data_IF_605574877904
#
_entry.id   IF_605574877904
#
_cell.length_a   1.000
_cell.length_b   1.000
_cell.length_c   1.000
_cell.angle_alpha   90.00
_cell.angle_beta   90.00
_cell.angle_gamma   90.00
#
_symmetry.space_group_name_H-M   'P 1'
#
loop_
_entity.id
_entity.type
_entity.pdbx_description
1 polymer ?
#
# COMPACT_ATOMS: atom_id res chain seq x y z
N UNK A 1 -45.03 19.32 -30.08
CA UNK A 1 -44.42 19.74 -28.63
C UNK A 1 -45.20 19.50 -27.50
N UNK A 2 -44.43 18.17 -26.72
CA UNK A 2 -45.30 17.40 -26.03
C UNK A 2 -44.81 18.38 -24.40
N UNK A 3 -46.46 18.86 -24.30
CA UNK A 3 -46.45 19.83 -22.76
C UNK A 3 -45.34 18.93 -21.60
N UNK A 4 -44.66 19.28 -20.84
CA UNK A 4 -44.11 19.26 -20.01
C UNK A 4 -44.66 18.85 -18.91
N UNK A 5 -44.95 17.67 -18.48
CA UNK A 5 -45.87 17.02 -17.68
C UNK A 5 -44.67 16.19 -16.29
N UNK A 6 -43.76 17.25 -16.02
CA UNK A 6 -42.84 16.93 -15.05
C UNK A 6 -43.42 16.86 -13.76
N UNK A 7 -43.25 16.39 -13.01
CA UNK A 7 -43.66 16.46 -11.55
C UNK A 7 -43.17 17.75 -10.72
N UNK A 8 -43.34 18.23 -9.93
CA UNK A 8 -42.28 19.62 -9.33
C UNK A 8 -41.76 18.90 -8.35
N UNK A 9 -40.26 19.20 -8.80
CA UNK A 9 -38.80 18.80 -8.07
C UNK A 9 -38.35 17.64 -8.85
N UNK A 10 -38.79 17.44 -10.20
CA UNK A 10 -38.34 16.05 -10.96
C UNK A 10 -36.72 16.46 -11.57
N UNK A 11 -36.80 18.00 -11.84
CA UNK A 11 -35.86 18.65 -12.35
C UNK A 11 -34.55 18.68 -11.32
N UNK A 12 -34.68 19.00 -10.33
CA UNK A 12 -33.22 19.20 -9.09
C UNK A 12 -33.32 17.99 -8.35
N UNK A 13 -33.88 16.48 -9.05
CA UNK A 13 -33.52 15.53 -8.29
C UNK A 13 -32.01 14.69 -9.31
N UNK A 14 -30.56 14.88 -8.21
CA UNK A 14 -29.40 14.21 -7.97
C UNK A 14 -29.47 13.09 -8.25
N UNK A 15 -28.48 13.26 -10.07
CA UNK A 15 -28.40 11.97 -10.90
C UNK A 15 -26.69 11.12 -10.76
N UNK A 16 -26.14 12.33 -10.24
CA UNK A 16 -24.52 12.09 -9.55
C UNK A 16 -24.18 12.53 -8.30
N UNK A 17 -23.70 11.62 -7.53
CA UNK A 17 -23.01 11.66 -6.38
C UNK A 17 -22.21 12.63 -6.19
N UNK A 18 -20.63 12.37 -7.20
CA UNK A 18 -19.64 13.11 -6.90
C UNK A 18 -19.69 14.28 -7.66
N UNK A 19 -20.56 14.75 -8.48
CA UNK A 19 -20.34 16.12 -9.12
C UNK A 19 -21.61 16.97 -9.00
N UNK A 20 -22.69 16.16 -8.33
CA UNK A 20 -23.96 17.39 -7.92
C UNK A 20 -24.70 17.27 -9.31
N UNK A 21 -24.67 16.19 -10.39
CA UNK A 21 -25.58 16.48 -11.64
C UNK A 21 -26.23 16.43 -11.03
N UNK A 22 -27.64 17.23 -11.53
CA UNK A 22 -29.09 17.06 -11.90
C UNK A 22 -29.39 16.45 -12.93
N UNK A 23 -31.00 16.12 -13.05
CA UNK A 23 -31.74 15.29 -14.20
C UNK A 23 -32.19 17.28 -14.94
N UNK A 24 -32.05 18.22 -14.61
CA UNK A 24 -32.15 19.50 -15.00
C UNK A 24 -30.68 19.71 -15.93
N UNK A 25 -29.63 19.10 -15.31
CA UNK A 25 -28.45 19.35 -16.32
C UNK A 25 -27.97 18.33 -17.22
N UNK A 26 -28.81 16.76 -16.93
CA UNK A 26 -28.45 16.62 -18.54
C UNK A 26 -30.10 16.41 -19.43
N UNK A 27 -31.05 17.13 -19.08
CA UNK A 27 -31.72 17.93 -20.62
C UNK A 27 -31.18 18.92 -20.96
N UNK A 28 -31.04 20.10 -20.17
CA UNK A 28 -30.78 21.28 -20.80
C UNK A 28 -29.13 21.67 -21.02
N UNK A 29 -28.53 20.99 -20.09
CA UNK A 29 -26.88 21.69 -20.42
C UNK A 29 -26.04 20.23 -22.00
N UNK A 30 -26.00 21.74 -23.24
CA UNK A 30 -24.99 20.67 -23.78
C UNK A 30 -23.59 19.95 -23.70
N UNK A 31 -23.09 20.45 -22.60
CA UNK A 31 -22.21 19.65 -21.84
C UNK A 31 -21.73 18.47 -21.95
N UNK A 32 -20.89 17.70 -23.01
CA UNK A 32 -20.22 16.39 -22.47
C UNK A 32 -19.36 16.54 -21.69
N UNK A 33 -19.04 15.68 -20.73
CA UNK A 33 -17.65 15.63 -19.52
C UNK A 33 -16.49 15.32 -20.30
N UNK A 34 -15.81 16.19 -20.10
CA UNK A 34 -14.17 15.89 -20.13
C UNK A 34 -13.29 15.51 -19.36
N UNK A 35 -14.01 15.31 -18.09
CA UNK A 35 -13.00 15.12 -16.72
C UNK A 35 -14.46 13.95 -15.96
N UNK A 36 -13.55 12.98 -15.85
CA UNK A 36 -14.29 11.77 -15.10
C UNK A 36 -14.09 10.93 -14.02
N UNK A 37 -14.56 10.51 -12.93
CA UNK A 37 -14.02 9.32 -12.51
C UNK A 37 -13.55 8.21 -13.16
N UNK A 38 -12.55 7.52 -13.67
CA UNK A 38 -11.95 6.43 -14.06
C UNK A 38 -11.83 5.35 -12.99
N UNK A 39 -11.59 5.72 -11.60
CA UNK A 39 -11.33 4.43 -11.17
C UNK A 39 -11.51 4.82 -9.41
N UNK A 40 -12.17 4.24 -8.37
CA UNK A 40 -12.69 4.34 -7.32
C UNK A 40 -11.77 3.27 -6.22
N UNK A 41 -11.15 3.37 -5.15
CA UNK A 41 -10.71 2.00 -4.46
C UNK A 41 -10.80 2.70 -2.89
N UNK A 42 -11.43 2.31 -2.10
CA UNK A 42 -11.40 3.07 -0.70
C UNK A 42 -12.34 4.58 -0.68
N UNK A 43 -11.24 5.58 -0.32
CA UNK A 43 -11.55 6.63 -0.22
C UNK A 43 -10.24 7.35 -1.37
N UNK A 44 -9.74 6.71 -2.20
CA UNK A 44 -9.27 7.36 -3.33
C UNK A 44 -10.41 7.39 -4.31
N UNK A 45 -10.22 8.46 -4.87
CA UNK A 45 -10.44 8.34 -6.61
C UNK A 45 -9.71 9.06 -7.86
N UNK A 46 -9.48 8.06 -8.87
CA UNK A 46 -8.94 8.90 -10.02
C UNK A 46 -9.65 9.94 -10.55
N UNK A 47 -9.50 10.84 -11.19
CA UNK A 47 -10.38 11.60 -12.27
C UNK A 47 -8.95 11.69 -13.45
N UNK A 48 -9.96 11.25 -14.62
CA UNK A 48 -9.44 11.50 -16.14
C UNK A 48 -9.71 12.96 -16.19
N UNK A 49 -8.28 13.79 -16.66
CA UNK A 49 -9.03 15.09 -17.43
C UNK A 49 -8.43 15.08 -18.70
N UNK A 50 -8.91 15.31 -19.58
CA UNK A 50 -9.13 15.31 -20.84
C UNK A 50 -8.31 13.66 -21.49
N UNK A 51 -7.03 13.49 -22.21
CA UNK A 51 -6.70 12.42 -22.47
C UNK A 51 -5.03 12.21 -21.92
N UNK A 52 -4.37 13.48 -21.56
CA UNK A 52 -3.32 13.14 -20.94
C UNK A 52 -3.32 13.33 -19.26
N UNK A 53 -4.18 14.24 -18.79
CA UNK A 53 -4.04 14.07 -17.03
C UNK A 53 -5.03 12.90 -16.27
N UNK A 54 -4.37 13.40 -15.10
CA UNK A 54 -5.11 12.54 -14.31
C UNK A 54 -5.22 13.15 -12.80
N UNK A 55 -5.91 13.37 -12.06
CA UNK A 55 -5.88 13.99 -10.87
C UNK A 55 -6.06 12.91 -9.65
N UNK A 56 -5.22 12.71 -8.79
CA UNK A 56 -5.67 11.60 -7.77
C UNK A 56 -6.15 12.24 -6.45
N UNK A 57 -7.37 11.85 -6.33
CA UNK A 57 -7.72 12.44 -5.04
C UNK A 57 -8.07 11.63 -3.54
N UNK A 58 -7.49 12.23 -2.43
CA UNK A 58 -7.81 10.81 -1.32
C UNK A 58 -7.41 11.99 -0.03
N UNK A 59 -7.99 11.11 0.92
CA UNK A 59 -7.33 11.92 2.40
C UNK A 59 -6.02 12.48 2.40
N UNK A 60 -5.53 13.21 3.14
CA UNK A 60 -4.40 13.67 3.85
C UNK A 60 -4.09 13.26 4.67
N UNK A 61 -3.69 11.87 4.88
CA UNK A 61 -3.38 11.39 5.95
C UNK A 61 -1.70 10.51 6.15
N UNK A 62 -1.37 10.91 5.36
CA UNK A 62 0.62 10.73 5.23
C UNK A 62 0.69 9.51 4.45
N UNK A 63 -0.72 8.67 4.85
CA UNK A 63 -0.32 7.38 4.06
C UNK A 63 0.01 6.82 2.53
N UNK A 64 -0.19 8.10 2.51
CA UNK A 64 0.20 8.05 0.39
C UNK A 64 0.86 9.00 -0.35
N UNK A 65 1.58 9.94 0.47
CA UNK A 65 2.42 10.95 -0.20
C UNK A 65 3.98 10.47 -0.58
N UNK A 66 3.58 9.47 -0.31
CA UNK A 66 5.08 8.50 -0.75
C UNK A 66 5.51 8.09 -2.67
N UNK A 67 4.00 8.45 -3.32
CA UNK A 67 4.23 8.04 -4.65
C UNK A 67 4.63 9.21 -5.53
N UNK A 68 4.58 10.35 -4.85
CA UNK A 68 5.18 11.29 -5.82
C UNK A 68 6.47 11.97 -5.34
N UNK A 69 6.85 11.54 -3.77
CA UNK A 69 8.31 11.69 -3.56
C UNK A 69 9.45 10.79 -4.33
N UNK A 70 8.78 9.28 -4.33
CA UNK A 70 9.35 8.53 -5.03
C UNK A 70 9.67 8.50 -6.20
N UNK A 71 8.71 9.11 -7.05
CA UNK A 71 8.59 9.44 -8.42
C UNK A 71 9.44 11.16 -9.03
N UNK A 72 9.35 11.86 -7.83
CA UNK A 72 10.16 12.82 -7.62
C UNK A 72 11.63 12.74 -7.63
N UNK A 73 11.91 11.71 -6.40
CA UNK A 73 13.35 11.13 -6.52
C UNK A 73 13.96 10.62 -7.88
N UNK A 74 13.10 10.10 -8.29
CA UNK A 74 13.50 9.30 -9.79
C UNK A 74 13.62 9.92 -10.55
N UNK A 75 12.75 10.86 -10.80
CA UNK A 75 12.99 12.03 -11.86
C UNK A 75 14.33 12.87 -12.13
N UNK A 76 14.74 13.13 -10.32
CA UNK A 76 15.92 13.70 -9.83
C UNK A 76 17.48 13.41 -10.44
N UNK A 77 16.96 11.82 -10.06
CA UNK A 77 18.63 10.98 -10.93
C UNK A 77 18.45 10.92 -11.71
N UNK A 78 20.16 10.78 -12.19
CA UNK A 78 20.86 10.29 -13.83
C UNK A 78 21.01 9.20 -14.02
N UNK A 79 21.45 8.98 -15.22
CA UNK A 79 21.69 7.37 -15.59
C UNK A 79 21.10 6.30 -15.78
N UNK A 80 19.70 6.63 -14.78
CA UNK A 80 18.63 5.31 -15.63
C UNK A 80 17.38 5.77 -16.37
N UNK A 81 16.87 4.12 -16.48
CA UNK A 81 15.62 4.97 -17.49
C UNK A 81 14.55 3.93 -16.99
N UNK A 82 13.99 3.81 -16.10
CA UNK A 82 13.43 3.35 -15.05
C UNK A 82 11.96 4.11 -15.70
N UNK A 83 10.91 3.12 -15.85
CA UNK A 83 9.59 4.01 -16.55
C UNK A 83 9.16 4.50 -15.75
N UNK A 84 9.04 5.53 -15.50
CA UNK A 84 7.65 6.10 -14.19
C UNK A 84 6.88 7.06 -15.38
N UNK A 85 5.70 7.87 -14.48
CA UNK A 85 5.15 9.45 -15.09
C UNK A 85 5.56 10.63 -15.50
N UNK A 86 5.76 10.95 -16.42
CA UNK A 86 6.48 12.24 -17.36
C UNK A 86 6.19 13.14 -16.64
N UNK A 87 5.05 13.27 -16.27
CA UNK A 87 5.02 14.92 -15.10
C UNK A 87 3.96 14.63 -13.54
N UNK A 88 4.37 15.28 -12.50
CA UNK A 88 3.71 14.81 -11.45
C UNK A 88 3.53 16.12 -10.33
N UNK A 89 2.70 16.94 -10.24
CA UNK A 89 2.32 17.55 -9.37
C UNK A 89 1.35 17.56 -7.80
N UNK A 90 2.09 18.15 -6.95
CA UNK A 90 0.89 18.15 -6.10
C UNK A 90 0.13 19.44 -6.07
N UNK A 91 -0.62 19.54 -5.84
CA UNK A 91 -1.95 20.68 -5.21
C UNK A 91 -2.42 21.30 -4.54
N UNK A 92 -2.04 20.22 -3.27
CA UNK A 92 -2.59 20.68 -2.34
C UNK A 92 -1.53 20.82 -1.25
N UNK A 93 -1.55 21.78 -0.28
CA UNK A 93 -0.36 21.58 1.02
C UNK A 93 -0.73 20.64 2.26
N UNK A 94 0.40 20.35 2.72
CA UNK A 94 0.91 19.73 3.57
C UNK A 94 -0.45 19.95 4.96
N UNK A 95 -1.14 20.90 4.74
CA UNK A 95 -1.76 20.69 6.32
C UNK A 95 -3.25 20.16 5.63
N UNK A 96 -3.43 20.35 4.35
CA UNK A 96 -4.91 20.33 4.05
C UNK A 96 -5.30 19.00 4.17
N UNK A 97 -6.79 18.83 4.02
CA UNK A 97 -7.55 17.98 4.16
C UNK A 97 -7.53 16.65 3.47
N UNK A 98 -7.51 17.06 2.57
CA UNK A 98 -7.45 16.90 0.95
C UNK A 98 -5.91 16.73 0.64
N UNK A 99 -5.87 15.18 -0.39
CA UNK A 99 -4.60 15.53 -0.93
C UNK A 99 -4.77 15.45 -2.54
N UNK A 100 -4.59 16.51 -3.27
CA UNK A 100 -4.80 16.10 -4.55
C UNK A 100 -3.38 16.18 -5.34
N UNK A 101 -3.34 15.17 -6.48
CA UNK A 101 -2.02 15.13 -7.11
C UNK A 101 -2.49 14.71 -8.38
N UNK A 102 -1.57 16.27 -9.58
CA UNK A 102 -2.42 15.43 -10.89
C UNK A 102 -0.72 15.50 -11.10
N UNK A 103 -1.12 14.48 -12.26
CA UNK A 103 -0.32 12.93 -13.17
C UNK A 103 -0.89 12.81 -14.10
N UNK A 104 0.46 13.01 -14.89
CA UNK A 104 0.28 12.87 -16.64
C UNK A 104 0.24 11.66 -16.73
N UNK A 105 -1.32 11.34 -18.09
CA UNK A 105 -0.96 9.74 -17.80
C UNK A 105 -0.59 9.12 -19.19
N UNK A 106 0.00 7.97 -18.63
CA UNK A 106 0.51 6.71 -19.55
C UNK A 106 -0.35 6.53 -20.73
N UNK A 107 0.04 6.34 -21.80
CA UNK A 107 -0.35 6.17 -23.31
C UNK A 107 -1.07 4.61 -23.71
N UNK A 108 -0.67 3.33 -22.46
CA UNK A 108 -1.24 2.48 -22.17
C UNK A 108 -2.23 1.64 -21.87
N UNK A 109 -2.00 0.53 -21.36
CA UNK A 109 -3.27 -0.20 -20.87
C UNK A 109 -2.31 -0.83 -19.36
N UNK A 110 -2.76 -1.14 -18.61
CA UNK A 110 -2.06 -2.41 -17.42
C UNK A 110 -1.70 -4.04 -18.42
N UNK A 111 -0.36 -4.23 -17.62
CA UNK A 111 0.08 -5.71 -18.39
C UNK A 111 -0.88 -6.97 -17.97
N UNK A 112 -1.64 -6.55 -17.19
CA UNK A 112 -3.24 -7.57 -16.67
C UNK A 112 -4.39 -7.78 -17.60
N UNK A 113 -4.02 -6.62 -18.36
CA UNK A 113 -5.20 -6.19 -19.65
C UNK A 113 -4.78 -7.30 -20.97
N UNK A 114 -3.59 -7.33 -21.19
CA UNK A 114 -3.03 -7.95 -22.34
C UNK A 114 -2.15 -9.26 -21.96
N UNK A 115 -2.06 -9.20 -21.06
CA UNK A 115 -0.79 -10.74 -20.73
C UNK A 115 -1.31 -12.29 -21.36
N UNK A 116 -2.53 -12.07 -21.39
CA UNK A 116 -2.93 -14.00 -21.84
C UNK A 116 -3.12 -13.98 -23.26
N UNK A 117 -2.97 -12.98 -24.13
CA UNK A 117 -3.04 -12.30 -25.02
C UNK A 117 -1.59 -12.34 -26.38
N UNK A 118 -0.40 -12.34 -25.25
CA UNK A 118 0.54 -12.20 -25.83
C UNK A 118 0.90 -13.74 -26.06
N UNK A 119 2.28 -13.17 -27.41
CA UNK A 119 3.19 -14.49 -27.80
C UNK A 119 4.21 -14.55 -26.51
N UNK A 120 4.45 -15.71 -26.87
CA UNK A 120 6.01 -16.12 -25.52
C UNK A 120 7.10 -15.46 -25.85
N UNK A 121 7.53 -14.80 -27.37
CA UNK A 121 8.74 -13.93 -27.69
C UNK A 121 8.06 -12.37 -26.64
N UNK A 122 6.70 -11.69 -27.00
CA UNK A 122 6.63 -10.70 -26.40
C UNK A 122 6.68 -10.82 -24.99
N UNK A 123 5.95 -11.88 -24.44
CA UNK A 123 6.22 -12.26 -22.68
C UNK A 123 7.26 -11.95 -22.32
N UNK A 124 8.64 -13.07 -23.29
CA UNK A 124 10.07 -13.02 -22.86
C UNK A 124 10.83 -11.51 -23.02
N UNK A 125 10.26 -10.57 -23.54
CA UNK A 125 10.62 -9.33 -24.18
C UNK A 125 10.14 -8.51 -22.87
N UNK A 126 8.92 -8.44 -22.46
CA UNK A 126 8.54 -8.21 -21.44
C UNK A 126 9.44 -8.22 -19.88
N UNK A 127 9.74 -9.64 -19.67
CA UNK A 127 10.82 -10.33 -18.67
C UNK A 127 12.33 -9.30 -19.12
N UNK A 128 12.35 -9.61 -19.89
CA UNK A 128 13.76 -8.67 -19.88
C UNK A 128 13.88 -7.07 -19.92
N UNK A 129 12.71 -6.28 -19.94
CA UNK A 129 12.78 -5.27 -19.71
C UNK A 129 12.31 -4.95 -18.33
N UNK A 130 11.35 -5.95 -17.70
CA UNK A 130 11.25 -5.71 -16.26
C UNK A 130 12.66 -6.12 -15.35
N UNK A 131 13.05 -7.23 -16.09
CA UNK A 131 14.51 -7.27 -15.49
C UNK A 131 15.65 -6.47 -15.31
N UNK A 132 15.71 -5.71 -16.75
CA UNK A 132 16.40 -4.55 -16.63
C UNK A 132 16.14 -2.92 -15.43
N UNK A 133 14.76 -3.00 -15.45
CA UNK A 133 14.01 -1.94 -15.17
C UNK A 133 14.54 -2.32 -13.25
N UNK A 134 14.30 -3.91 -12.57
CA UNK A 134 14.60 -3.82 -11.53
C UNK A 134 16.32 -4.11 -11.09
N UNK A 135 17.10 -4.48 -11.60
CA UNK A 135 18.87 -4.22 -12.05
C UNK A 135 19.11 -2.27 -11.60
N UNK A 136 17.76 -1.70 -12.46
CA UNK A 136 18.12 -0.11 -12.19
C UNK A 136 17.91 0.36 -10.74
N UNK A 137 16.27 -0.15 -10.11
CA UNK A 137 15.50 0.02 -8.77
C UNK A 137 17.13 -0.30 -8.17
N UNK A 138 17.31 -1.50 -8.11
CA UNK A 138 18.39 -2.24 -7.17
C UNK A 138 19.86 -1.64 -7.19
N UNK A 139 19.70 -0.86 -8.10
CA UNK A 139 20.98 -0.01 -7.74
C UNK A 139 20.98 1.54 -6.95
N UNK A 140 19.93 1.51 -7.04
CA UNK A 140 19.52 2.71 -5.45
C UNK A 140 19.62 2.17 -4.23
N UNK A 141 20.81 2.42 -3.67
CA UNK A 141 20.63 1.53 -2.29
C UNK A 141 20.77 2.40 -1.22
N UNK A 142 20.71 1.73 -0.30
CA UNK A 142 20.48 3.04 1.39
C UNK A 142 21.20 2.06 2.54
N UNK A 143 22.11 2.56 3.52
CA UNK A 143 22.77 1.84 4.87
C UNK A 143 21.45 1.30 5.60
N UNK A 144 20.33 2.18 5.20
CA UNK A 144 19.55 2.02 6.55
C UNK A 144 17.66 1.34 5.44
N UNK A 145 16.78 0.74 5.92
CA UNK A 145 15.24 1.06 5.69
C UNK A 145 14.93 2.06 6.27
N UNK A 146 14.17 2.67 4.91
CA UNK A 146 13.93 4.21 4.95
C UNK A 146 13.06 4.53 3.64
N UNK A 147 11.95 5.40 3.63
CA UNK A 147 11.74 5.80 2.54
C UNK A 147 13.08 6.97 1.81
N UNK A 148 12.84 7.41 0.60
CA UNK A 148 13.77 8.20 -0.24
C UNK A 148 14.11 9.31 -0.02
N UNK A 149 13.45 10.06 1.23
CA UNK A 149 13.35 11.47 2.35
C UNK A 149 13.81 11.06 3.31
N UNK A 150 14.29 9.60 3.79
CA UNK A 150 15.18 9.33 5.36
C UNK A 150 14.03 8.59 5.86
N UNK A 151 12.50 9.27 6.23
CA UNK A 151 11.35 8.54 7.12
C UNK A 151 11.35 7.23 7.22
N UNK A 152 10.74 6.79 8.11
CA UNK A 152 10.35 5.51 8.77
C UNK A 152 8.99 5.00 7.37
N UNK A 153 9.72 3.59 6.87
CA UNK A 153 8.68 3.02 6.63
C UNK A 153 7.71 2.22 7.48
N UNK A 154 6.36 2.31 6.86
CA UNK A 154 5.15 1.53 7.79
C UNK A 154 5.28 0.27 7.25
N UNK A 155 5.15 -1.07 8.49
CA UNK A 155 5.44 -1.83 8.09
C UNK A 155 3.97 -2.55 7.77
N UNK A 156 4.18 -3.03 6.13
CA UNK A 156 2.93 -3.63 5.66
C UNK A 156 4.01 -5.14 5.08
N UNK A 157 4.92 -5.82 5.89
CA UNK A 157 5.67 -7.19 5.46
C UNK A 157 5.17 -7.92 6.68
N UNK A 158 5.29 -7.79 7.78
CA UNK A 158 5.19 -8.34 9.12
C UNK A 158 3.99 -7.87 10.33
N UNK A 159 4.53 -6.67 10.68
CA UNK A 159 3.41 -6.15 11.93
C UNK A 159 2.43 -4.90 11.26
N UNK A 160 1.65 -5.86 10.32
CA UNK A 160 0.23 -5.56 9.63
C UNK A 160 -0.59 -5.98 10.11
N UNK A 161 -1.89 -5.30 11.39
CA UNK A 161 -2.57 -5.84 11.71
C UNK A 161 -4.09 -5.91 10.46
N UNK A 162 -4.28 -4.95 9.95
CA UNK A 162 -5.79 -4.33 8.84
C UNK A 162 -5.45 -4.85 7.44
N UNK A 163 -4.38 -3.88 6.98
CA UNK A 163 -4.08 -3.90 5.75
C UNK A 163 -2.65 -3.93 5.34
N UNK A 164 -1.61 -4.52 4.52
CA UNK A 164 -0.33 -4.04 3.74
C UNK A 164 -0.01 -2.72 3.80
N UNK A 165 -1.46 -2.00 3.85
CA UNK A 165 -0.89 -0.89 3.44
C UNK A 165 -1.12 0.75 5.00
N UNK A 166 -0.12 1.82 4.53
CA UNK A 166 -0.29 3.00 5.77
C UNK A 166 -1.58 3.40 5.92
N UNK A 167 -2.17 3.91 6.86
CA UNK A 167 -1.22 3.64 8.13
C UNK A 167 -1.09 2.50 8.84
N UNK A 168 0.45 1.71 9.26
CA UNK A 168 0.07 0.84 9.54
C UNK A 168 0.49 0.89 11.31
N UNK A 169 0.10 -0.01 12.32
CA UNK A 169 0.35 0.14 13.95
C UNK A 169 1.82 -0.06 14.22
N UNK A 170 2.65 -0.64 13.04
CA UNK A 170 4.09 -0.13 13.20
C UNK A 170 4.84 0.35 12.08
N UNK A 171 5.99 0.32 12.69
CA UNK A 171 7.53 0.91 11.38
C UNK A 171 7.97 -0.05 11.34
N UNK A 172 8.66 -0.61 10.29
CA UNK A 172 9.63 -1.57 9.96
C UNK A 172 10.87 -1.29 10.83
N UNK A 173 11.23 -0.30 11.61
CA UNK A 173 12.70 -0.12 11.85
C UNK A 173 13.75 0.28 10.87
N UNK A 174 14.77 0.42 10.81
CA UNK A 174 15.98 1.08 9.69
C UNK A 174 16.41 -0.41 9.77
N UNK A 175 16.71 -1.23 10.59
CA UNK A 175 17.75 -2.11 10.46
C UNK A 175 16.94 -3.82 10.95
N UNK A 176 17.22 -5.11 10.81
CA UNK A 176 16.78 -6.16 11.05
C UNK A 176 16.29 -5.85 12.77
N UNK A 177 17.11 -5.52 13.49
CA UNK A 177 17.28 -5.48 15.20
C UNK A 177 16.08 -4.64 15.55
N UNK A 178 16.22 -3.01 14.99
CA UNK A 178 15.11 -2.13 15.05
C UNK A 178 13.62 -2.93 14.51
N UNK A 179 13.76 -3.63 13.79
CA UNK A 179 12.63 -4.44 13.04
C UNK A 179 11.92 -4.94 14.27
N UNK A 180 12.68 -5.84 14.11
CA UNK A 180 12.30 -7.12 15.23
C UNK A 180 12.11 -6.36 16.50
N UNK A 181 12.82 -5.54 17.06
CA UNK A 181 12.29 -4.84 18.12
C UNK A 181 11.16 -3.89 18.56
N UNK A 182 10.53 -3.63 16.99
CA UNK A 182 9.41 -2.91 17.26
C UNK A 182 7.85 -3.46 17.53
N UNK A 183 8.42 -5.26 17.01
CA UNK A 183 7.03 -5.73 17.00
C UNK A 183 7.44 -6.93 18.12
N UNK A 184 8.64 -6.61 18.67
CA UNK A 184 8.82 -7.56 19.78
C UNK A 184 7.62 -8.22 20.77
N UNK A 185 7.09 -7.19 21.32
CA UNK A 185 5.92 -7.58 22.18
C UNK A 185 4.96 -8.60 21.58
N UNK A 186 4.76 -8.35 20.92
CA UNK A 186 3.51 -9.52 19.95
C UNK A 186 4.41 -11.02 19.07
N UNK A 187 5.86 -10.50 19.24
CA UNK A 187 6.61 -11.51 19.31
C UNK A 187 6.90 -12.63 20.03
N UNK A 188 7.27 -12.13 21.35
CA UNK A 188 7.25 -12.44 22.56
C UNK A 188 5.19 -13.48 22.97
N UNK A 189 4.78 -12.43 22.82
CA UNK A 189 3.29 -13.05 22.85
C UNK A 189 3.00 -14.38 22.09
N UNK A 190 3.39 -14.50 20.97
CA UNK A 190 3.23 -15.41 20.22
C UNK A 190 4.16 -16.78 20.06
N UNK A 191 5.06 -16.60 20.68
CA UNK A 191 6.04 -17.22 21.21
C UNK A 191 5.83 -18.31 22.37
N UNK A 192 5.18 -17.18 23.44
CA UNK A 192 4.39 -17.88 24.85
C UNK A 192 3.35 -18.73 24.33
N UNK A 193 2.32 -18.29 23.48
CA UNK A 193 1.48 -19.13 22.74
C UNK A 193 1.67 -20.28 21.68
N UNK A 194 2.69 -20.21 20.89
CA UNK A 194 3.18 -21.31 20.43
C UNK A 194 3.79 -22.48 21.06
N UNK A 195 4.78 -22.22 22.54
CA UNK A 195 5.15 -22.82 23.05
C UNK A 195 4.49 -23.34 24.39
N UNK A 196 3.65 -23.23 24.28
CA UNK A 196 2.45 -23.03 25.75
C UNK A 196 3.32 -23.26 27.07
N UNK A 197 4.23 -21.59 27.17
CA UNK A 197 4.97 -21.78 28.11
C UNK A 197 4.94 -20.30 28.67
N UNK A 198 4.83 -19.87 29.80
CA UNK A 198 4.76 -18.39 30.37
C UNK A 198 6.31 -18.35 31.01
N UNK A 199 7.35 -19.03 30.67
CA UNK A 199 8.47 -18.71 30.93
C UNK A 199 9.37 -17.79 30.52
N UNK A 200 9.76 -16.75 30.87
CA UNK A 200 10.17 -15.51 29.87
C UNK A 200 11.62 -15.63 29.65
N UNK A 201 12.79 -17.04 30.65
CA UNK A 201 13.84 -17.73 29.97
C UNK A 201 13.49 -17.89 28.92
N UNK A 202 12.96 -18.84 28.85
CA UNK A 202 12.30 -19.80 27.61
C UNK A 202 12.12 -18.54 26.57
N UNK A 203 11.05 -18.12 26.43
CA UNK A 203 10.43 -16.78 25.76
C UNK A 203 11.69 -16.19 25.29
N UNK A 204 12.20 -15.28 26.00
CA UNK A 204 13.87 -14.74 25.59
C UNK A 204 14.42 -15.45 24.44
N UNK A 205 14.90 -16.65 24.98
CA UNK A 205 15.68 -17.78 24.40
C UNK A 205 15.47 -17.87 22.75
N UNK A 206 14.03 -18.24 22.53
CA UNK A 206 12.98 -18.47 21.44
C UNK A 206 12.91 -16.66 20.85
N UNK A 207 13.12 -15.90 21.24
CA UNK A 207 12.72 -14.49 20.06
C UNK A 207 14.35 -14.24 19.49
N UNK A 208 15.24 -14.69 21.12
CA UNK A 208 16.74 -14.77 19.94
C UNK A 208 16.80 -15.80 19.09
N UNK A 209 16.48 -16.98 19.22
CA UNK A 209 16.62 -17.56 17.93
C UNK A 209 16.07 -16.96 16.40
N UNK A 210 14.71 -16.63 16.60
CA UNK A 210 14.09 -15.93 16.05
C UNK A 210 14.62 -14.92 15.26
N UNK A 211 15.32 -13.88 15.82
CA UNK A 211 15.96 -12.94 15.26
C UNK A 211 17.44 -13.49 14.51
N UNK A 212 18.12 -14.20 14.81
CA UNK A 212 18.91 -15.16 14.36
C UNK A 212 18.90 -15.69 13.65
N UNK A 213 17.53 -15.97 13.28
CA UNK A 213 17.33 -16.82 11.85
C UNK A 213 16.60 -15.76 10.84
N UNK A 214 16.38 -14.93 11.40
CA UNK A 214 15.90 -13.62 10.27
C UNK A 214 16.67 -13.28 9.31
N UNK A 215 16.16 -13.18 8.06
CA UNK A 215 17.27 -12.99 6.74
C UNK A 215 17.88 -12.05 6.85
N UNK A 216 19.00 -11.75 6.72
CA UNK A 216 20.04 -10.63 6.33
C UNK A 216 19.20 -9.75 5.24
N UNK A 217 18.79 -8.30 5.83
CA UNK A 217 18.13 -7.44 5.09
C UNK A 217 19.04 -6.48 4.18
N UNK A 218 20.21 -6.02 4.57
CA UNK A 218 21.37 -5.99 3.66
C UNK A 218 21.67 -6.54 2.58
N UNK A 219 22.11 -5.92 1.17
CA UNK A 219 22.17 -4.70 1.25
C UNK A 219 20.17 -3.68 1.15
N UNK A 220 19.96 -2.48 1.80
CA UNK A 220 18.61 -2.42 1.53
C UNK A 220 18.59 -1.41 -0.01
N UNK A 221 17.81 -1.83 -0.63
CA UNK A 221 17.28 -1.53 -1.98
C UNK A 221 16.06 -0.38 -1.84
N UNK A 222 16.67 0.19 -3.30
CA UNK A 222 14.95 0.79 -3.63
C UNK A 222 13.74 0.33 -4.34
N UNK A 223 12.57 -0.38 -3.17
CA UNK A 223 12.07 -1.40 -3.93
C UNK A 223 10.33 -0.94 -4.25
N UNK A 224 9.71 -1.36 -4.82
CA UNK A 224 8.37 -0.74 -5.28
C UNK A 224 7.07 -1.01 -4.11
N UNK A 225 7.46 -2.36 -3.58
CA UNK A 225 6.49 -2.81 -2.70
C UNK A 225 5.50 -3.55 -3.13
N UNK A 226 4.83 -3.26 -4.37
CA UNK A 226 3.56 -3.77 -5.08
C UNK A 226 3.60 -3.96 -6.41
N UNK A 227 4.87 -4.37 -6.50
CA UNK A 227 4.81 -4.24 -8.44
C UNK A 227 4.00 -5.66 -8.98
N UNK A 228 2.86 -5.40 -9.14
CA UNK A 228 2.00 -6.18 -9.83
C UNK A 228 1.38 -5.76 -11.78
N UNK A 229 0.54 -6.87 -12.10
CA UNK A 229 0.50 -6.68 -13.63
C UNK A 229 -0.16 -4.85 -13.85
N UNK A 230 -1.38 -4.99 -12.90
CA UNK A 230 -2.17 -3.91 -12.55
C UNK A 230 -1.30 -2.39 -12.55
N UNK A 231 0.04 -2.36 -12.45
CA UNK A 231 0.75 -1.33 -11.76
C UNK A 231 1.76 -1.05 -12.78
N UNK A 232 2.13 -1.82 -13.65
CA UNK A 232 2.63 -2.14 -14.82
C UNK A 232 2.19 -1.38 -16.12
N UNK A 233 2.39 -0.76 -16.88
CA UNK A 233 1.45 -0.31 -17.98
C UNK A 233 2.37 -0.18 -18.95
N UNK A 234 2.00 -1.03 -20.55
CA UNK A 234 2.58 -0.93 -21.63
C UNK A 234 1.69 -0.72 -22.80
N UNK A 235 2.66 -0.60 -23.49
CA UNK A 235 2.31 -0.05 -24.51
C UNK A 235 3.41 -0.60 -25.85
N UNK A 236 3.11 -0.81 -27.28
CA UNK A 236 3.60 -1.45 -28.21
C UNK A 236 5.18 -2.00 -27.72
N UNK A 237 4.62 -3.45 -27.48
CA UNK A 237 5.70 -4.27 -26.91
C UNK A 237 6.56 -3.42 -25.29
N UNK A 238 6.47 -2.04 -25.36
CA UNK A 238 7.04 -1.69 -24.54
C UNK A 238 6.45 -1.05 -22.60
N UNK A 239 7.31 -1.74 -21.97
CA UNK A 239 6.96 -1.15 -20.58
C UNK A 239 6.84 0.67 -20.86
N UNK A 240 5.58 1.48 -20.73
CA UNK A 240 5.83 2.37 -20.82
C UNK A 240 5.72 2.87 -19.27
N UNK A 241 5.19 2.84 -18.19
CA UNK A 241 5.37 3.44 -17.09
C UNK A 241 5.11 1.82 -16.01
N UNK A 242 5.76 2.36 -15.24
CA UNK A 242 5.01 1.51 -13.37
C UNK A 242 4.59 2.58 -12.73
N UNK A 243 3.80 2.35 -12.32
CA UNK A 243 2.99 3.54 -11.43
C UNK A 243 2.51 3.37 -9.50
N UNK A 244 2.47 3.83 -9.33
CA UNK A 244 1.16 3.57 -7.72
C UNK A 244 2.57 2.84 -6.75
N UNK A 245 3.92 4.46 -6.38
CA UNK A 245 5.10 3.76 -5.55
C UNK A 245 4.82 4.45 -4.06
N UNK A 246 3.61 4.10 -3.71
CA UNK A 246 2.79 4.12 -2.54
C UNK A 246 3.63 3.68 -1.64
N UNK A 247 3.99 2.51 -1.77
CA UNK A 247 4.51 2.04 -0.79
C UNK A 247 6.33 2.08 -0.79
N UNK A 248 6.84 2.60 -1.75
CA UNK A 248 8.17 2.40 -2.69
C UNK A 248 9.57 2.97 -0.85
N UNK A 249 10.30 2.48 -1.30
CA UNK A 249 11.25 2.88 -0.38
C UNK A 249 12.78 1.98 -0.39
N UNK A 250 13.51 1.95 0.49
CA UNK A 250 14.89 1.52 0.37
C UNK A 250 14.46 0.28 1.39
N UNK A 251 14.12 -0.78 0.89
CA UNK A 251 13.87 -2.42 1.71
C UNK A 251 14.82 -3.12 1.27
N UNK A 252 14.78 -4.11 2.56
CA UNK A 252 15.69 -5.36 2.10
C UNK A 252 15.62 -5.91 0.84
N UNK A 253 16.89 -6.46 0.04
CA UNK A 253 16.93 -6.99 -0.86
C UNK A 253 15.88 -7.92 -1.54
N UNK A 254 15.34 -8.48 -0.72
CA UNK A 254 14.66 -9.67 -1.31
C UNK A 254 13.10 -9.65 -0.61
N UNK A 255 12.78 -8.20 -0.87
CA UNK A 255 11.44 -7.73 -0.24
C UNK A 255 10.50 -7.75 -1.19
N UNK A 256 10.68 -7.37 -2.58
CA UNK A 256 9.94 -7.04 -3.93
C UNK A 256 9.70 -8.64 -4.30
N UNK A 257 10.60 -9.81 -4.20
CA UNK A 257 10.33 -11.22 -4.50
C UNK A 257 9.49 -12.21 -3.77
N UNK A 258 9.84 -11.61 -2.07
CA UNK A 258 8.63 -12.19 -1.17
C UNK A 258 7.25 -11.79 -1.73
N UNK A 259 7.18 -10.26 -2.38
CA UNK A 259 5.77 -9.93 -2.05
C UNK A 259 5.07 -10.20 -3.92
N UNK A 260 6.05 -10.78 -4.76
CA UNK A 260 5.78 -11.06 -5.93
C UNK A 260 5.14 -13.15 -5.63
N UNK A 261 5.83 -13.45 -4.28
CA UNK A 261 5.72 -14.88 -3.99
C UNK A 261 4.34 -14.92 -3.48
N UNK A 262 3.57 -14.29 -2.26
CA UNK A 262 2.78 -14.30 -1.34
C UNK A 262 1.74 -13.54 -2.27
N UNK A 263 1.65 -12.71 -2.90
CA UNK A 263 0.46 -11.71 -3.77
C UNK A 263 0.49 -12.48 -5.69
N UNK A 264 1.24 -13.72 -5.98
CA UNK A 264 1.47 -14.33 -7.20
C UNK A 264 0.34 -14.88 -7.42
N UNK A 265 -0.25 -14.77 -8.93
CA UNK A 265 -1.29 -15.50 -9.40
C UNK A 265 -0.38 -16.23 -10.62
N UNK A 266 -0.70 -17.12 -11.14
CA UNK A 266 -0.31 -18.08 -12.28
C UNK A 266 0.09 -17.26 -13.85
N UNK A 267 -0.44 -15.95 -13.61
CA UNK A 267 0.17 -15.18 -14.63
C UNK A 267 1.21 -14.02 -14.58
N UNK A 268 0.97 -14.04 -12.93
CA UNK A 268 2.52 -12.88 -12.60
C UNK A 268 3.71 -13.90 -12.60
N UNK A 269 3.40 -15.45 -11.96
CA UNK A 269 4.48 -15.77 -11.99
C UNK A 269 4.48 -16.81 -13.23
N UNK A 270 3.93 -16.49 -14.22
CA UNK A 270 4.87 -16.90 -15.55
C UNK A 270 5.98 -15.93 -15.74
N UNK A 271 6.04 -14.35 -15.53
CA UNK A 271 6.70 -13.50 -15.70
C UNK A 271 8.16 -13.59 -14.37
N UNK A 272 7.57 -13.42 -13.36
CA UNK A 272 8.29 -13.04 -12.19
C UNK A 272 9.39 -14.01 -11.72
N UNK A 273 8.17 -15.79 -12.01
CA UNK A 273 9.06 -16.37 -11.65
C UNK A 273 10.63 -16.80 -12.27
N UNK A 274 11.11 -17.10 -13.39
CA UNK A 274 12.07 -16.97 -14.37
C UNK A 274 13.08 -15.66 -14.21
N UNK A 275 12.36 -15.01 -14.26
CA UNK A 275 13.12 -13.43 -13.73
C UNK A 275 13.56 -13.61 -12.71
N UNK A 276 13.05 -13.62 -11.35
CA UNK A 276 14.00 -14.09 -10.39
C UNK A 276 15.15 -14.74 -10.11
N UNK A 277 14.92 -15.96 -11.03
CA UNK A 277 16.23 -17.25 -10.97
C UNK A 277 16.97 -16.56 -12.12
N UNK A 278 16.91 -15.11 -12.99
CA UNK A 278 18.14 -14.30 -12.97
C UNK A 278 18.52 -14.07 -12.67
N UNK A 279 18.10 -13.29 -11.61
CA UNK A 279 18.39 -11.86 -10.83
C UNK A 279 18.43 -11.84 -9.23
N UNK A 280 17.88 -12.88 -8.84
CA UNK A 280 17.79 -13.06 -7.23
C UNK A 280 18.02 -14.78 -6.51
N UNK A 281 18.58 -15.80 -7.66
CA UNK A 281 18.96 -16.94 -6.82
C UNK A 281 17.93 -17.81 -7.28
N UNK A 282 18.30 -18.91 -6.78
CA UNK A 282 17.44 -20.32 -7.03
C UNK A 282 16.30 -20.60 -6.48
N UNK A 283 14.96 -20.65 -6.89
CA UNK A 283 13.94 -20.61 -5.75
C UNK A 283 13.35 -21.60 -4.91
N UNK A 284 13.97 -22.78 -4.48
CA UNK A 284 14.68 -23.28 -3.42
C UNK A 284 15.03 -22.81 -2.24
N UNK A 285 16.13 -22.18 -3.04
CA UNK A 285 17.45 -21.09 -1.55
C UNK A 285 16.28 -19.93 -1.11
N UNK A 286 15.79 -19.40 -2.24
CA UNK A 286 14.66 -18.16 -1.39
C UNK A 286 13.96 -18.72 -0.57
N UNK A 287 12.84 -20.20 -0.80
CA UNK A 287 12.17 -20.06 -0.32
C UNK A 287 12.90 -20.68 1.22
N UNK A 288 13.71 -21.54 1.14
CA UNK A 288 14.43 -22.10 2.28
C UNK A 288 15.13 -20.88 3.45
N UNK A 289 15.51 -19.82 3.01
CA UNK A 289 16.66 -19.43 3.45
C UNK A 289 15.80 -17.74 3.79
N UNK A 290 14.74 -17.36 2.94
CA UNK A 290 14.11 -15.95 3.29
C UNK A 290 12.50 -16.32 3.38
N UNK A 291 11.96 -17.32 2.67
CA UNK A 291 10.62 -16.65 2.30
C UNK A 291 10.23 -17.52 3.69
N UNK A 292 10.37 -19.13 4.24
CA UNK A 292 10.24 -19.77 5.24
C UNK A 292 10.36 -19.13 6.41
N UNK A 293 11.79 -18.58 6.71
CA UNK A 293 12.12 -17.61 7.97
C UNK A 293 11.07 -16.62 8.16
N UNK A 294 10.99 -16.13 6.63
CA UNK A 294 9.86 -14.43 7.29
C UNK A 294 8.41 -15.06 7.59
N UNK A 295 8.12 -16.06 6.42
CA UNK A 295 7.17 -16.79 7.36
C UNK A 295 6.89 -17.07 8.84
N UNK A 296 7.83 -17.69 9.36
CA UNK A 296 7.91 -18.27 10.87
C UNK A 296 7.88 -16.40 11.51
N UNK A 297 8.51 -15.84 11.55
CA UNK A 297 8.17 -14.56 12.27
C UNK A 297 7.07 -13.72 12.00
N UNK A 298 6.52 -13.65 10.92
CA UNK A 298 4.73 -13.05 10.85
C UNK A 298 4.08 -14.08 11.06
N UNK A 299 3.90 -15.46 11.13
CA UNK A 299 3.02 -16.09 11.56
C UNK A 299 2.93 -15.99 13.31
N UNK A 300 4.15 -15.78 13.71
CA UNK A 300 4.48 -16.09 15.50
C UNK A 300 3.87 -14.37 15.52
N UNK A 301 4.11 -13.38 14.86
CA UNK A 301 3.21 -12.06 15.05
C UNK A 301 1.94 -11.91 15.15
N UNK A 302 1.45 -12.96 14.36
CA UNK A 302 -0.20 -13.14 14.08
C UNK A 302 -0.98 -13.81 15.37
N UNK A 303 -0.39 -14.65 15.95
CA UNK A 303 -1.25 -15.84 16.60
C UNK A 303 -1.98 -16.53 16.40
N UNK A 304 -1.83 -16.58 15.18
CA UNK A 304 -2.56 -17.33 14.71
C UNK A 304 -3.36 -16.62 13.00
N UNK A 305 -4.56 -16.73 12.39
CA UNK A 305 -5.33 -16.11 11.39
C UNK A 305 -5.35 -14.11 11.99
N UNK A 306 -5.39 -14.08 13.30
CA UNK A 306 -5.54 -12.64 13.73
C UNK A 306 -5.60 -12.88 14.62
N UNK A 307 -4.49 -11.71 15.65
CA UNK A 307 -3.88 -11.60 17.00
C UNK A 307 -5.48 -10.82 17.92
N UNK A 308 -5.76 -12.36 18.66
CA UNK A 308 -6.76 -11.90 19.61
C UNK A 308 -6.88 -11.00 20.80
N UNK A 309 -5.83 -10.81 21.07
CA UNK A 309 -5.31 -10.00 22.10
C UNK A 309 -5.06 -8.55 21.66
N UNK A 310 -5.16 -8.34 20.04
CA UNK A 310 -4.95 -6.81 19.60
C UNK A 310 -6.26 -6.09 19.40
N UNK A 311 -6.80 -5.19 19.66
CA UNK A 311 -8.41 -4.01 19.18
C UNK A 311 -7.71 -2.93 18.95
N UNK A 312 -8.35 -2.52 17.87
CA UNK A 312 -8.46 -1.27 17.31
C UNK A 312 -9.88 -0.34 17.54
N UNK A 313 -9.63 0.59 18.46
CA UNK A 313 -11.05 1.14 18.47
C UNK A 313 -11.33 2.00 17.39
N UNK A 314 -12.36 1.73 17.50
CA UNK A 314 -13.36 2.54 16.60
C UNK A 314 -12.90 1.95 14.57
N UNK A 315 -12.62 0.86 14.68
CA UNK A 315 -12.11 -0.25 13.21
C UNK A 315 -13.53 -0.48 12.61
N UNK A 316 -14.20 -0.73 13.50
CA UNK A 316 -15.93 -0.84 12.80
C UNK A 316 -16.81 0.27 12.19
N UNK A 317 -16.39 1.57 12.87
CA UNK A 317 -17.27 2.29 12.84
C UNK A 317 -17.22 2.58 11.79
N UNK A 318 -18.44 2.74 11.14
CA UNK A 318 -18.80 3.18 9.56
C UNK A 318 -19.44 4.36 9.29
N UNK A 319 -20.20 5.19 8.51
CA UNK A 319 -21.11 5.93 8.70
C UNK A 319 -21.37 5.68 7.08
N UNK A 320 -22.96 5.53 7.13
CA UNK A 320 -24.05 5.48 5.90
C UNK A 320 -23.85 6.57 5.08
N UNK A 321 -23.65 6.89 3.89
CA UNK A 321 -24.26 7.56 2.61
C UNK A 321 -25.82 7.58 2.77
N UNK A 322 -26.67 8.98 2.61
CA UNK A 322 -28.06 8.70 2.46
C UNK A 322 -28.28 7.37 1.24
N UNK A 323 -29.90 6.94 1.16
CA UNK A 323 -30.64 6.24 0.29
C UNK A 323 -30.46 6.85 -1.27
N UNK A 324 -30.21 6.07 -1.71
CA UNK A 324 -30.17 6.05 -3.70
C UNK A 324 -31.40 6.89 -4.29
N UNK A 325 -31.80 5.43 -3.77
CA UNK A 325 -33.34 5.32 -4.19
C UNK A 325 -34.52 4.49 -3.23
N UNK A 326 -35.79 4.83 -3.83
CA UNK A 326 -36.60 3.70 -2.91
C UNK A 326 -36.60 2.15 -2.76
N UNK A 327 -35.48 1.36 -3.27
CA UNK A 327 -35.65 0.23 -3.28
C UNK A 327 -33.92 0.35 -2.75
N UNK A 328 -33.17 1.29 -2.21
CA UNK A 328 -31.52 1.04 -1.70
C UNK A 328 -31.86 2.15 -0.91
N UNK A 329 -32.27 1.77 0.94
CA UNK A 329 -31.86 2.72 1.79
C UNK A 329 -30.54 3.04 2.20
N UNK A 330 -29.49 2.77 1.78
CA UNK A 330 -27.97 3.39 1.51
C UNK A 330 -27.36 3.18 0.31
N UNK A 331 -26.81 4.26 0.03
CA UNK A 331 -26.05 4.21 -1.31
C UNK A 331 -24.32 3.75 -0.92
N UNK A 332 -24.04 3.50 0.33
CA UNK A 332 -22.54 2.97 0.39
C UNK A 332 -21.99 3.35 1.69
N UNK A 333 -20.62 3.85 2.33
CA UNK A 333 -20.54 3.69 3.69
C UNK A 333 -19.02 3.94 3.52
N UNK A 334 -18.59 5.11 4.42
CA UNK A 334 -17.38 5.51 4.51
C UNK A 334 -16.58 4.43 6.18
N UNK A 335 -15.92 3.95 5.72
CA UNK A 335 -15.11 3.05 6.91
C UNK A 335 -14.04 4.28 7.71
N UNK A 336 -13.98 3.70 8.93
CA UNK A 336 -13.22 4.67 9.62
C UNK A 336 -11.29 4.20 9.48
N UNK A 337 -11.36 3.49 9.57
CA UNK A 337 -10.05 2.79 8.76
C UNK A 337 -9.56 3.44 7.51
N UNK A 338 -10.29 3.93 6.54
CA UNK A 338 -10.42 4.31 5.59
C UNK A 338 -10.28 6.30 5.46
N UNK A 339 -10.42 7.00 6.25
CA UNK A 339 -10.48 8.16 6.20
C UNK A 339 -9.34 9.00 7.00
N UNK A 340 -8.04 8.43 7.02
CA UNK A 340 -7.39 8.64 7.16
C UNK A 340 -7.06 9.25 8.56
N UNK A 341 -7.19 8.60 9.35
CA UNK A 341 -7.06 8.44 10.78
C UNK A 341 -5.97 6.99 11.38
N UNK A 342 -5.01 7.33 12.48
CA UNK A 342 -4.07 6.28 12.60
C UNK A 342 -5.12 5.57 13.61
N UNK A 343 -4.66 4.24 13.20
CA UNK A 343 -5.40 3.15 14.09
C UNK A 343 -5.15 3.24 15.78
N UNK A 344 -5.39 3.68 16.53
CA UNK A 344 -5.16 3.30 18.06
C UNK A 344 -4.78 1.89 18.41
N UNK A 345 -3.55 1.25 18.73
CA UNK A 345 -3.13 -0.23 19.00
C UNK A 345 -3.50 -0.38 19.84
N UNK A 346 -4.14 -1.52 20.43
CA UNK A 346 -4.36 -1.63 21.97
C UNK A 346 -4.10 -2.90 22.27
N UNK A 347 -3.25 -3.75 22.75
CA UNK A 347 -2.77 -4.86 23.62
C UNK A 347 -3.42 -5.57 24.22
N UNK A 348 -3.72 -6.87 24.56
CA UNK A 348 -4.22 -7.32 26.01
C UNK A 348 -3.81 -8.13 26.92
N UNK A 349 -2.45 -8.50 26.40
CA UNK A 349 -1.54 -9.14 27.25
C UNK A 349 -1.51 -9.28 28.53
N UNK A 350 -1.21 -10.36 29.34
CA UNK A 350 -1.47 -10.70 30.84
C UNK A 350 0.11 -9.44 31.05
N UNK A 351 -0.31 -9.35 32.43
CA UNK A 351 1.01 -8.63 32.74
C UNK A 351 2.26 -9.38 33.21
N UNK A 352 2.05 -10.78 33.26
CA UNK A 352 3.52 -11.61 33.44
C UNK A 352 4.44 -11.51 32.19
N UNK A 353 3.97 -10.89 31.10
CA UNK A 353 5.29 -10.94 30.06
C UNK A 353 5.49 -8.87 30.64
N UNK A 354 6.08 -8.49 31.80
CA UNK A 354 6.69 -7.72 31.99
C UNK A 354 8.36 -7.30 31.22
N UNK A 355 8.11 -6.65 30.31
CA UNK A 355 10.10 -6.33 29.85
C UNK A 355 9.31 -5.31 29.67
N UNK A 356 10.16 -4.11 30.41
CA UNK A 356 10.06 -2.89 30.10
C UNK A 356 9.66 -2.09 28.57
N UNK A 357 8.59 -1.36 28.79
CA UNK A 357 8.26 -0.74 27.11
C UNK A 357 9.16 0.62 27.38
N UNK A 358 10.30 0.77 26.30
CA UNK A 358 10.77 1.37 25.94
C UNK A 358 10.06 2.61 24.46
N UNK A 359 9.20 3.35 25.28
CA UNK A 359 8.94 4.77 24.48
C UNK A 359 7.19 4.89 24.34
N UNK A 360 6.56 4.79 25.64
CA UNK A 360 5.05 5.46 25.70
C UNK A 360 5.57 5.92 26.57
N UNK A 361 5.98 7.99 25.86
CA UNK A 361 5.97 8.90 26.62
C UNK A 361 4.71 9.15 27.59
N UNK A 362 4.40 9.04 28.85
CA UNK A 362 2.67 9.73 29.68
C UNK A 362 3.00 10.93 29.04
N UNK A 363 2.18 11.40 28.15
CA UNK A 363 1.35 12.28 27.99
C UNK A 363 0.98 13.24 29.39
N UNK A 364 1.65 14.13 30.06
CA UNK A 364 1.95 14.75 31.63
C UNK A 364 0.65 15.68 31.34
N UNK A 365 -0.70 15.38 32.13
CA UNK A 365 -1.79 15.96 32.48
C UNK A 365 -1.68 17.41 32.74
N UNK A 366 -1.65 18.50 32.24
CA UNK A 366 -1.90 19.55 32.53
C UNK A 366 -2.96 19.54 33.10
N UNK A 367 -2.78 19.95 34.40
CA UNK A 367 -3.40 20.48 35.33
C UNK A 367 -3.86 21.95 35.18
N UNK A 368 -5.48 22.40 35.11
CA UNK A 368 -5.93 23.67 35.17
C UNK A 368 -6.48 24.24 36.23
N UNK A 369 -5.80 24.86 36.81
CA UNK A 369 -6.20 25.54 38.07
C UNK A 369 -5.74 27.44 38.12
N UNK A 370 -6.93 27.69 37.71
CA UNK A 370 -7.00 29.21 37.97
C UNK A 370 -7.37 29.99 36.99
#
# INVERSE_FOLDING_TARGET
>A
MAFDQREPGEDEKQLCWNCGWKVKNEIFASYGSRIRIVHTSLNVGIWQIGSKWMIRDQPNDQSMGNDFMTQNFLREQSGHSIPILKEMRLLSEPTDKVCLTLMSRAQGVGLDTVWADLSVEQKASYRHQMRDILKQMRSFTSPVCAKVNGDLMNDGTIGYCHRRSPPSCYKMGRTNDEWLENISRELRQGLSEKHDTKDPVLIEEKFQELKKNFPRSEPYVLTHCDLNFTNIIVKDDKIEAIIDWEYAGYMPWWVERYFTEVGGTDQSDELFGPLWEEIGGDHQTFIDHIFQPVRQVVSTWKGGSWNPNVTHPNKGNKWLRPGFCKCQPYAGSFEYTLIGKELEHVTHFDTCISLTDPGVSEGGGVDVDG
#
